data_IF_209167104549
#
_entry.id   IF_209167104549
#
_cell.length_a   1.000
_cell.length_b   1.000
_cell.length_c   1.000
_cell.angle_alpha   90.00
_cell.angle_beta   90.00
_cell.angle_gamma   90.00
#
_symmetry.space_group_name_H-M   'P 1'
#
loop_
_entity.id
_entity.type
_entity.pdbx_description
1 polymer ?
#
# COMPACT_ATOMS: atom_id res chain seq x y z
N UNK A 1 -7.15 13.38 -27.81
CA UNK A 1 -7.28 12.02 -26.89
C UNK A 1 -6.27 12.88 -25.56
N UNK A 2 -6.49 12.67 -24.53
CA UNK A 2 -5.87 13.61 -23.35
C UNK A 2 -5.11 12.26 -22.98
N UNK A 3 -3.70 12.29 -22.93
CA UNK A 3 -2.65 11.64 -22.75
C UNK A 3 -3.45 11.30 -21.26
N UNK A 4 -2.94 10.04 -20.03
CA UNK A 4 -3.54 9.98 -18.41
C UNK A 4 -2.29 10.59 -18.21
N UNK A 5 -2.83 11.21 -16.74
CA UNK A 5 -1.92 11.89 -16.18
C UNK A 5 -0.72 10.72 -15.63
N UNK A 6 0.60 11.31 -15.69
CA UNK A 6 1.61 10.62 -15.12
C UNK A 6 1.72 10.47 -13.22
N UNK A 7 1.84 9.30 -13.57
CA UNK A 7 2.35 8.49 -11.86
C UNK A 7 3.68 9.98 -11.11
N UNK A 8 2.56 10.20 -10.11
CA UNK A 8 3.66 11.29 -9.13
C UNK A 8 3.63 10.45 -7.99
N UNK A 9 4.98 10.74 -7.95
CA UNK A 9 5.92 10.02 -6.31
C UNK A 9 5.85 11.15 -5.76
N UNK A 10 5.54 12.22 -5.37
CA UNK A 10 5.91 13.62 -4.70
C UNK A 10 4.87 14.14 -4.67
N UNK A 11 4.01 15.03 -3.61
CA UNK A 11 2.95 16.16 -3.54
C UNK A 11 4.07 17.43 -4.19
N UNK A 12 2.57 18.20 -4.88
CA UNK A 12 3.44 19.44 -5.47
C UNK A 12 4.89 19.42 -6.37
N UNK A 13 5.58 20.06 -6.19
CA UNK A 13 6.70 20.50 -6.94
C UNK A 13 7.73 19.25 -6.47
N UNK A 14 7.55 18.28 -5.65
CA UNK A 14 8.26 17.48 -4.92
C UNK A 14 9.00 16.59 -6.08
N UNK A 15 8.62 16.02 -7.21
CA UNK A 15 9.53 15.17 -8.22
C UNK A 15 10.19 15.77 -9.22
N UNK A 16 9.74 17.20 -9.31
CA UNK A 16 10.87 18.29 -10.01
C UNK A 16 12.50 18.68 -8.84
N UNK A 17 12.11 18.59 -7.50
CA UNK A 17 13.28 18.72 -6.57
C UNK A 17 13.93 18.13 -6.30
N UNK A 18 13.64 16.86 -7.34
CA UNK A 18 14.50 15.20 -6.93
C UNK A 18 14.82 14.73 -7.77
N UNK A 19 14.48 15.42 -9.16
CA UNK A 19 14.85 15.07 -10.71
C UNK A 19 17.14 14.91 -10.56
N UNK A 20 17.02 13.41 -11.02
CA UNK A 20 18.30 13.28 -10.82
C UNK A 20 18.76 13.09 -12.91
N UNK A 21 20.10 12.64 -12.89
CA UNK A 21 20.52 13.21 -14.15
C UNK A 21 20.11 12.56 -15.24
N UNK A 22 19.42 12.93 -16.08
CA UNK A 22 18.88 12.08 -16.99
C UNK A 22 19.64 11.04 -18.14
N UNK A 23 21.35 10.53 -17.61
CA UNK A 23 21.61 9.65 -18.83
C UNK A 23 21.66 8.09 -18.46
N UNK A 24 20.28 8.00 -17.47
CA UNK A 24 20.09 6.53 -17.65
C UNK A 24 18.40 6.72 -16.71
N UNK A 25 17.67 5.35 -17.30
CA UNK A 25 16.66 5.53 -16.48
C UNK A 25 16.79 5.04 -14.94
N UNK A 26 16.76 5.62 -14.03
CA UNK A 26 17.36 4.61 -12.72
C UNK A 26 16.76 5.44 -11.75
N UNK A 27 16.07 4.85 -10.68
CA UNK A 27 15.93 5.52 -9.31
C UNK A 27 17.18 5.21 -8.58
N UNK A 28 17.01 6.44 -8.07
CA UNK A 28 18.41 6.75 -6.97
C UNK A 28 17.35 6.56 -5.53
N UNK A 29 17.96 5.30 -4.63
CA UNK A 29 17.24 5.04 -3.28
C UNK A 29 17.75 5.75 -2.41
N UNK A 30 17.38 7.09 -1.57
CA UNK A 30 18.04 7.78 -0.83
C UNK A 30 17.84 6.91 0.72
N UNK A 31 19.09 7.39 1.16
CA UNK A 31 18.89 6.71 2.60
C UNK A 31 18.20 7.61 3.63
N UNK A 32 17.41 7.01 4.92
CA UNK A 32 17.05 7.84 5.48
C UNK A 32 17.46 8.04 6.83
N UNK A 33 17.65 8.32 7.19
CA UNK A 33 18.14 9.11 9.17
C UNK A 33 19.74 8.56 8.71
N UNK A 34 20.32 8.27 10.36
CA UNK A 34 21.51 7.78 10.52
C UNK A 34 21.35 6.05 10.48
N UNK A 35 22.22 5.45 9.18
CA UNK A 35 21.99 4.19 9.29
C UNK A 35 22.68 3.37 10.76
N UNK A 36 23.31 4.42 11.21
CA UNK A 36 24.02 3.69 12.78
C UNK A 36 23.15 3.59 13.63
N UNK A 37 21.91 4.11 13.78
CA UNK A 37 21.03 3.88 14.91
C UNK A 37 20.35 3.06 14.70
N UNK A 38 19.70 2.52 15.21
CA UNK A 38 18.59 1.46 16.07
C UNK A 38 17.51 2.00 16.36
N UNK A 39 16.17 1.73 15.09
CA UNK A 39 15.00 2.29 15.95
C UNK A 39 13.84 1.28 16.16
N UNK A 40 13.57 1.25 17.42
CA UNK A 40 13.27 -0.04 17.96
C UNK A 40 11.59 -0.23 17.50
N UNK A 41 10.83 0.87 17.24
CA UNK A 41 9.92 0.80 16.27
C UNK A 41 9.21 -0.25 15.69
N UNK A 42 7.93 -0.50 15.29
CA UNK A 42 7.20 -1.59 14.65
C UNK A 42 7.29 -0.99 13.10
N UNK A 43 8.12 -1.65 12.44
CA UNK A 43 8.41 -1.86 10.84
C UNK A 43 7.14 -2.67 10.26
N UNK A 44 6.64 -1.51 9.63
CA UNK A 44 5.49 -2.34 8.54
C UNK A 44 6.43 -1.48 6.98
N UNK A 45 6.71 -2.79 6.56
CA UNK A 45 7.90 -2.55 4.97
C UNK A 45 6.38 -2.25 4.14
N UNK A 46 6.58 -1.04 3.68
CA UNK A 46 5.82 -0.72 1.97
C UNK A 46 6.42 -1.04 1.11
N UNK A 47 6.06 -2.54 0.51
CA UNK A 47 6.78 -2.85 -0.25
C UNK A 47 5.38 -2.92 -1.33
N UNK A 48 5.83 -2.12 -2.66
CA UNK A 48 5.22 -2.49 -3.97
C UNK A 48 5.88 -2.98 -5.15
N UNK A 49 5.31 -3.69 -5.85
CA UNK A 49 5.87 -4.47 -6.98
C UNK A 49 6.06 -5.68 -6.91
N UNK A 50 6.46 -6.89 -7.85
CA UNK A 50 6.42 -8.32 -7.60
C UNK A 50 7.50 -8.96 -6.82
N UNK A 51 8.64 -7.99 -6.79
CA UNK A 51 9.69 -8.59 -6.07
C UNK A 51 9.54 -9.05 -4.33
N UNK A 52 8.82 -8.46 -3.62
CA UNK A 52 8.23 -8.72 -2.68
C UNK A 52 7.42 -10.44 -2.48
N UNK A 53 6.98 -10.80 -3.48
CA UNK A 53 6.53 -11.72 -3.63
C UNK A 53 7.64 -12.98 -3.20
N UNK A 54 8.77 -12.22 -3.67
CA UNK A 54 9.98 -13.04 -3.28
C UNK A 54 10.50 -13.64 -1.75
N UNK A 55 10.23 -12.17 -0.79
CA UNK A 55 10.56 -12.34 0.00
C UNK A 55 9.45 -12.64 1.08
N UNK A 56 8.02 -12.37 0.88
CA UNK A 56 7.21 -13.04 1.88
C UNK A 56 7.41 -14.87 1.64
N UNK A 57 7.47 -15.34 0.08
CA UNK A 57 8.08 -17.09 0.05
C UNK A 57 9.11 -17.27 0.66
N UNK A 58 10.31 -16.26 1.32
CA UNK A 58 11.37 -16.75 1.70
C UNK A 58 10.89 -16.65 3.48
N UNK A 59 9.80 -16.20 3.71
CA UNK A 59 9.13 -16.33 5.35
C UNK A 59 9.60 -15.05 5.88
N UNK A 60 10.45 -13.76 4.72
CA UNK A 60 10.40 -12.64 5.99
C UNK A 60 8.90 -12.18 6.20
N UNK A 61 8.13 -12.10 5.81
CA UNK A 61 7.12 -11.61 6.42
C UNK A 61 6.30 -12.71 7.17
N UNK A 62 5.28 -12.26 8.04
CA UNK A 62 4.27 -13.36 8.70
C UNK A 62 2.64 -12.64 8.48
N UNK A 63 2.35 -11.55 8.09
CA UNK A 63 1.42 -10.81 7.72
C UNK A 63 1.52 -10.32 6.52
N UNK A 64 0.47 -9.99 5.83
CA UNK A 64 0.81 -8.87 4.62
C UNK A 64 -0.77 -8.61 4.39
N UNK A 65 -0.46 -7.35 3.50
CA UNK A 65 -1.95 -6.27 3.96
C UNK A 65 -2.11 -6.11 2.65
N UNK A 66 -3.37 -6.27 1.97
CA UNK A 66 -3.62 -5.62 0.71
C UNK A 66 -4.84 -5.43 -0.01
N UNK A 67 -5.43 -4.75 -0.69
CA UNK A 67 -7.11 -4.48 -0.78
C UNK A 67 -7.38 -5.68 -2.00
N UNK A 68 -9.56 -6.06 -1.74
CA UNK A 68 -10.10 -6.56 -2.02
C UNK A 68 -11.22 -5.74 -2.11
N UNK A 69 -12.03 -6.79 -3.60
CA UNK A 69 -13.30 -6.00 -3.58
C UNK A 69 -14.36 -7.33 -3.94
N UNK A 70 -15.55 -7.42 -3.79
CA UNK A 70 -16.23 -8.31 -3.93
C UNK A 70 -17.30 -8.68 -5.73
N UNK A 71 -16.50 -7.91 -6.45
CA UNK A 71 -16.98 -8.29 -7.99
C UNK A 71 -15.54 -8.75 -8.54
N UNK A 72 -14.53 -7.75 -8.97
CA UNK A 72 -13.59 -8.93 -9.37
C UNK A 72 -11.91 -9.01 -8.81
N UNK A 73 -10.97 -9.65 -8.80
CA UNK A 73 -10.13 -9.74 -8.31
C UNK A 73 -8.96 -9.81 -8.63
N UNK A 74 -8.96 -10.81 -9.81
CA UNK A 74 -7.80 -10.89 -11.09
C UNK A 74 -6.85 -10.41 -11.37
N UNK A 75 -6.75 -8.86 -11.05
CA UNK A 75 -5.81 -8.59 -11.64
C UNK A 75 -4.67 -7.72 -10.35
N UNK A 76 -5.33 -8.22 -8.96
CA UNK A 76 -5.16 -8.12 -7.58
C UNK A 76 -3.94 -8.94 -7.39
N UNK A 77 -2.75 -8.32 -6.10
CA UNK A 77 -1.74 -9.37 -5.34
C UNK A 77 -2.67 -10.61 -4.96
N UNK A 78 -4.10 -10.83 -4.81
CA UNK A 78 -4.47 -11.91 -4.11
C UNK A 78 -4.25 -13.00 -4.79
N UNK A 79 -4.44 -13.16 -6.14
CA UNK A 79 -4.27 -14.60 -7.03
C UNK A 79 -2.82 -15.00 -7.24
N UNK A 80 -1.83 -14.22 -7.06
CA UNK A 80 -0.60 -14.56 -7.08
C UNK A 80 -0.66 -14.78 -5.60
N UNK A 81 -0.74 -14.24 -4.53
CA UNK A 81 -0.42 -14.77 -3.20
C UNK A 81 -0.73 -16.03 -2.79
N UNK A 82 -2.41 -17.10 -3.44
CA UNK A 82 -2.83 -18.26 -3.41
C UNK A 82 -2.41 -18.90 -3.85
N UNK A 83 -1.25 -19.06 -5.29
CA UNK A 83 -0.95 -19.97 -6.27
C UNK A 83 0.29 -19.69 -5.65
N UNK A 84 1.10 -18.78 -4.91
CA UNK A 84 2.78 -19.57 -4.74
C UNK A 84 2.43 -19.58 -3.29
N UNK A 85 1.29 -19.52 -2.50
CA UNK A 85 1.57 -20.18 -1.06
C UNK A 85 0.75 -22.00 -1.10
N UNK A 86 1.24 -23.07 -1.36
CA UNK A 86 1.21 -24.40 -1.76
C UNK A 86 0.01 -25.16 -0.89
N UNK A 87 0.46 -24.22 0.42
CA UNK A 87 -0.85 -25.06 1.82
C UNK A 87 -2.00 -23.52 1.71
N UNK A 88 -2.43 -22.76 0.45
CA UNK A 88 -3.68 -21.81 0.63
C UNK A 88 -4.60 -22.88 0.62
N UNK A 89 -5.30 -22.90 1.41
CA UNK A 89 -7.21 -23.29 1.36
C UNK A 89 -8.00 -22.08 0.23
N UNK A 90 -7.58 -20.94 -0.14
CA UNK A 90 -7.80 -20.19 -0.57
C UNK A 90 -7.74 -19.76 -1.91
N UNK A 91 -8.45 -20.20 -3.23
CA UNK A 91 -8.89 -19.64 -4.20
C UNK A 91 -8.75 -17.84 -4.75
N UNK A 92 -8.39 -17.18 -5.73
CA UNK A 92 -9.11 -16.04 -6.14
C UNK A 92 -10.57 -16.37 -5.81
N UNK A 93 -11.28 -16.96 -6.67
CA UNK A 93 -12.72 -17.07 -6.72
C UNK A 93 -13.21 -17.32 -5.38
N UNK A 94 -12.86 -18.01 -4.00
CA UNK A 94 -13.62 -18.31 -2.85
C UNK A 94 -13.41 -17.33 -2.16
N UNK A 95 -12.19 -16.13 -2.42
CA UNK A 95 -12.10 -15.17 -1.42
C UNK A 95 -13.08 -13.81 -2.36
N UNK A 96 -13.28 -14.21 -3.42
CA UNK A 96 -14.17 -12.95 -3.94
C UNK A 96 -15.55 -13.66 -3.47
N UNK A 97 -16.02 -14.51 -3.70
CA UNK A 97 -16.98 -15.07 -3.01
C UNK A 97 -17.25 -14.86 -1.54
N UNK A 98 -16.14 -15.20 -1.14
CA UNK A 98 -16.51 -14.63 0.50
C UNK A 98 -16.43 -13.09 0.40
N UNK A 99 -15.49 -12.38 -0.11
CA UNK A 99 -16.09 -10.26 -0.03
C UNK A 99 -17.56 -10.49 -0.18
N UNK A 100 -17.69 -10.49 -1.25
CA UNK A 100 -19.63 -10.82 -1.62
C UNK A 100 -20.35 -11.32 -0.06
N UNK A 101 -19.88 -12.55 -0.09
CA UNK A 101 -21.13 -13.37 0.89
C UNK A 101 -21.15 -12.17 2.46
N UNK A 102 -19.75 -11.56 3.03
CA UNK A 102 -19.55 -10.69 3.85
C UNK A 102 -20.31 -9.49 3.47
N UNK A 103 -19.63 -8.62 2.43
CA UNK A 103 -20.59 -7.49 2.12
C UNK A 103 -22.19 -7.73 2.64
N UNK A 104 -22.70 -8.54 1.29
CA UNK A 104 -24.19 -9.19 1.60
C UNK A 104 -24.52 -8.78 3.13
N UNK A 105 -24.12 -9.45 3.86
CA UNK A 105 -24.16 -9.71 5.52
C UNK A 105 -24.38 -8.47 6.58
N UNK A 106 -23.51 -7.58 6.33
CA UNK A 106 -23.22 -6.41 6.83
C UNK A 106 -23.97 -5.37 6.44
N UNK A 107 -24.30 -5.43 4.55
CA UNK A 107 -25.23 -4.07 4.56
C UNK A 107 -26.86 -4.73 5.08
N UNK A 108 -27.60 -5.62 5.57
CA UNK A 108 -28.14 -5.87 6.91
C UNK A 108 -28.32 -4.91 7.75
N UNK A 109 -27.00 -5.01 8.63
CA UNK A 109 -27.08 -4.37 9.78
C UNK A 109 -26.09 -3.12 10.54
N UNK A 110 -25.60 -2.54 9.23
CA UNK A 110 -24.90 -1.14 9.36
C UNK A 110 -25.06 -0.93 7.71
N UNK A 111 -26.20 0.12 7.55
CA UNK A 111 -26.25 1.30 6.87
C UNK A 111 -25.86 2.46 7.15
N UNK A 112 -25.22 2.47 7.94
CA UNK A 112 -24.66 3.96 8.78
C UNK A 112 -22.71 3.74 8.66
N UNK A 113 -22.51 2.77 8.82
CA UNK A 113 -20.98 2.02 9.47
C UNK A 113 -20.15 1.99 7.54
N UNK A 114 -19.44 2.81 7.92
CA UNK A 114 -18.71 3.86 6.34
C UNK A 114 -17.07 3.19 6.24
N UNK A 115 -16.93 2.21 7.66
CA UNK A 115 -15.50 1.55 8.03
C UNK A 115 -15.18 0.72 7.07
N UNK A 116 -13.75 0.62 6.72
CA UNK A 116 -13.43 -0.62 5.87
C UNK A 116 -13.45 -1.92 6.67
N UNK A 117 -13.55 -2.33 6.01
CA UNK A 117 -13.85 -3.88 6.52
C UNK A 117 -12.01 -4.86 6.05
N UNK A 118 -11.72 -5.51 7.45
CA UNK A 118 -10.54 -6.27 7.26
C UNK A 118 -11.04 -7.50 6.81
N UNK A 119 -10.93 -7.96 5.63
CA UNK A 119 -11.14 -9.74 5.48
C UNK A 119 -9.98 -10.33 5.67
N UNK A 120 -9.61 -11.26 6.73
CA UNK A 120 -8.91 -12.29 6.93
C UNK A 120 -8.60 -14.03 5.80
N UNK A 121 -7.37 -14.00 5.52
CA UNK A 121 -7.34 -15.27 4.65
C UNK A 121 -6.04 -15.63 5.59
N UNK A 122 -6.03 -16.83 6.02
CA UNK A 122 -5.04 -17.62 6.40
C UNK A 122 -4.43 -18.84 6.15
N UNK A 123 -3.17 -18.66 5.27
CA UNK A 123 -2.68 -19.26 4.52
C UNK A 123 -1.55 -19.98 5.13
N UNK A 124 -1.62 -20.51 6.40
CA UNK A 124 -0.64 -21.52 7.30
C UNK A 124 0.48 -20.34 8.17
N UNK A 125 1.52 -20.12 7.30
CA UNK A 125 2.93 -19.30 7.24
C UNK A 125 2.20 -17.79 7.20
N UNK A 126 1.65 -17.63 6.68
CA UNK A 126 1.17 -16.52 6.12
C UNK A 126 -0.27 -15.66 6.93
N UNK A 127 -0.76 -14.67 6.84
CA UNK A 127 -1.65 -14.22 7.20
C UNK A 127 -2.05 -13.04 6.16
N UNK A 128 -3.19 -13.07 5.63
CA UNK A 128 -3.65 -11.60 4.68
C UNK A 128 -4.67 -11.01 5.33
N UNK A 129 -4.41 -9.83 5.64
CA UNK A 129 -5.58 -9.14 6.00
C UNK A 129 -6.03 -8.24 4.84
N UNK A 130 -6.90 -8.26 4.49
CA UNK A 130 -7.22 -7.74 2.85
C UNK A 130 -8.55 -6.46 3.26
N UNK A 131 -8.01 -5.29 3.01
CA UNK A 131 -8.93 -4.17 2.94
C UNK A 131 -10.17 -4.47 1.85
N UNK A 132 -11.27 -4.40 2.21
CA UNK A 132 -12.15 -4.81 1.62
C UNK A 132 -12.64 -3.38 1.13
N UNK A 133 -12.94 -3.23 -0.43
CA UNK A 133 -13.27 -1.56 -0.85
C UNK A 133 -14.76 -1.34 -0.46
N UNK A 134 -14.86 0.18 0.07
CA UNK A 134 -16.36 0.29 0.60
C UNK A 134 -17.23 0.11 -0.87
N UNK A 135 -18.66 -0.38 -0.34
CA UNK A 135 -19.60 -0.43 -1.13
C UNK A 135 -19.95 0.74 -2.05
N UNK A 136 -20.47 0.65 -3.60
CA UNK A 136 -21.05 1.03 -4.17
C UNK A 136 -19.86 2.43 -4.65
N UNK A 137 -18.41 1.89 -4.69
CA UNK A 137 -17.36 2.59 -4.67
C UNK A 137 -16.60 1.93 -5.72
N UNK A 138 -15.90 2.73 -6.82
CA UNK A 138 -15.18 2.00 -7.92
C UNK A 138 -13.53 2.40 -7.12
N UNK A 139 -13.43 2.84 -6.24
CA UNK A 139 -12.04 2.72 -5.76
C UNK A 139 -12.14 2.85 -4.25
N UNK A 140 -10.72 2.89 -3.74
CA UNK A 140 -10.58 3.21 -2.16
C UNK A 140 -10.26 4.95 -2.70
N UNK A 141 -10.64 5.40 -1.30
CA UNK A 141 -10.34 7.14 -0.95
C UNK A 141 -9.26 6.78 0.14
N UNK A 142 -8.06 8.29 0.06
CA UNK A 142 -7.90 8.02 1.26
C UNK A 142 -7.74 8.04 2.78
N UNK A 143 -9.05 8.67 3.01
CA UNK A 143 -9.86 8.21 4.54
C UNK A 143 -10.14 6.44 4.24
N UNK A 144 -10.39 6.15 2.98
CA UNK A 144 -10.35 4.49 3.41
C UNK A 144 -9.24 3.96 3.69
N UNK A 145 -8.08 4.40 3.14
CA UNK A 145 -6.93 3.72 3.34
C UNK A 145 -6.24 3.82 5.08
N UNK A 146 -6.33 5.36 5.41
CA UNK A 146 -6.00 5.77 6.93
C UNK A 146 -7.09 5.02 8.03
N UNK A 147 -8.56 4.66 7.81
CA UNK A 147 -9.27 4.27 8.58
C UNK A 147 -8.61 2.55 8.31
N UNK A 148 -8.82 2.24 7.48
CA UNK A 148 -8.61 0.57 6.97
C UNK A 148 -7.21 0.44 7.67
N UNK A 149 -5.69 0.75 7.47
CA UNK A 149 -4.80 1.07 8.48
C UNK A 149 -4.97 0.86 9.33
N UNK A 150 -5.67 2.14 10.38
CA UNK A 150 -5.95 2.08 11.60
C UNK A 150 -6.60 0.99 12.34
N UNK A 151 -7.70 0.47 11.35
CA UNK A 151 -7.89 -1.17 12.04
C UNK A 151 -7.13 -1.82 11.97
N UNK A 152 -6.11 -2.34 10.76
CA UNK A 152 -5.27 -2.68 10.76
C UNK A 152 -3.91 -3.08 12.17
N UNK A 153 -3.31 -1.54 12.56
CA UNK A 153 -2.92 -1.22 13.10
C UNK A 153 -3.53 -2.07 14.29
N UNK A 154 -3.94 -1.59 14.91
CA UNK A 154 -5.24 -2.15 16.50
C UNK A 154 -5.13 -3.69 16.43
N UNK A 155 -5.35 -4.21 14.92
CA UNK A 155 -5.18 -6.02 14.42
C UNK A 155 -3.90 -6.65 15.44
N UNK A 156 -3.01 -5.70 14.89
CA UNK A 156 -1.70 -6.41 15.08
C UNK A 156 -1.12 -5.73 16.40
N UNK A 157 -1.71 -4.72 17.05
CA UNK A 157 -1.34 -4.41 18.50
C UNK A 157 -0.78 -5.14 19.58
N UNK A 158 -0.09 -5.27 20.30
CA UNK A 158 0.51 -6.50 21.05
C UNK A 158 1.17 -7.74 20.55
N UNK A 159 0.65 -8.10 19.05
CA UNK A 159 1.04 -9.72 18.72
C UNK A 159 2.33 -9.26 17.49
N UNK A 160 3.39 -9.74 18.28
CA UNK A 160 4.79 -9.85 17.90
C UNK A 160 5.03 -10.88 16.94
N UNK A 161 4.26 -11.46 16.95
CA UNK A 161 4.33 -13.55 15.91
C UNK A 161 3.58 -12.96 14.92
N UNK A 162 2.79 -11.72 14.44
CA UNK A 162 2.54 -11.48 13.48
C UNK A 162 3.00 -10.54 12.58
N UNK A 163 4.19 -10.00 12.86
CA UNK A 163 5.29 -9.34 12.38
C UNK A 163 6.29 -10.27 11.75
N UNK A 164 7.06 -9.68 10.96
CA UNK A 164 7.54 -8.72 9.92
C UNK A 164 5.95 -8.62 9.20
N UNK A 165 5.69 -7.18 9.08
CA UNK A 165 4.43 -6.88 7.96
C UNK A 165 4.84 -6.31 6.93
N UNK A 166 4.16 -6.48 5.43
CA UNK A 166 4.37 -6.10 4.40
C UNK A 166 3.18 -5.69 4.05
N UNK A 167 3.16 -4.37 3.03
CA UNK A 167 1.92 -3.95 2.28
C UNK A 167 2.14 -4.11 0.87
N UNK A 168 0.72 -4.41 0.25
CA UNK A 168 1.16 -5.00 -1.31
C UNK A 168 0.41 -4.35 -2.01
N UNK A 169 -0.15 -3.09 -2.93
CA UNK A 169 -0.51 -3.37 -4.13
C UNK A 169 -1.69 -2.38 -3.75
N UNK A 170 -1.97 -1.20 -3.65
CA UNK A 170 -3.25 -0.28 -3.29
C UNK A 170 -3.69 0.68 -4.62
N UNK A 171 -1.87 0.50 -5.54
CA UNK A 171 -2.23 1.80 -6.65
C UNK A 171 -1.78 1.13 -7.87
N UNK A 172 -2.64 1.07 -9.48
CA UNK A 172 -1.94 0.36 -10.76
C UNK A 172 -2.98 -0.91 -10.98
N UNK A 173 -4.04 -1.28 -10.04
CA UNK A 173 -4.84 -2.37 -10.53
C UNK A 173 -6.30 -1.67 -10.67
N UNK A 174 -7.03 -2.32 -11.84
CA UNK A 174 -7.98 -2.13 -11.75
C UNK A 174 -9.03 -1.51 -10.87
N UNK A 175 -8.76 -2.30 -10.21
CA UNK A 175 -9.28 -1.99 -8.55
C UNK A 175 -8.95 -1.39 -7.43
N UNK A 176 -8.08 -0.26 -7.71
CA UNK A 176 -7.55 0.82 -6.64
C UNK A 176 -6.56 1.58 -7.94
N UNK A 177 -7.86 2.37 -8.21
CA UNK A 177 -7.31 3.76 -8.29
C UNK A 177 -7.21 4.20 -6.83
N UNK A 178 -6.38 5.38 -6.24
CA UNK A 178 -6.47 6.38 -5.16
C UNK A 178 -6.46 7.50 -5.46
N UNK A 179 -8.17 8.16 -5.51
CA UNK A 179 -8.12 9.64 -5.78
C UNK A 179 -8.18 10.23 -4.95
N UNK A 180 -7.76 11.32 -4.48
CA UNK A 180 -7.44 12.58 -3.13
C UNK A 180 -8.31 12.88 -2.92
N UNK A 181 -9.62 13.14 -3.73
CA UNK A 181 -11.16 13.79 -3.44
C UNK A 181 -11.78 13.14 -4.78
N UNK A 182 -13.12 13.39 -4.04
CA UNK A 182 -14.49 13.29 -5.40
C UNK A 182 -14.07 14.06 -6.43
N UNK A 183 -13.44 15.08 -6.64
CA UNK A 183 -12.98 16.32 -7.30
C UNK A 183 -11.91 15.40 -8.33
N UNK A 184 -11.34 13.87 -8.47
CA UNK A 184 -10.53 13.31 -9.37
C UNK A 184 -9.28 13.63 -9.38
N UNK A 185 -8.61 14.28 -8.74
CA UNK A 185 -7.00 14.29 -8.55
C UNK A 185 -6.54 13.24 -8.21
N UNK A 186 -5.41 12.54 -9.01
CA UNK A 186 -4.79 11.26 -8.76
C UNK A 186 -3.86 11.21 -7.55
N UNK A 187 -4.06 10.74 -6.32
CA UNK A 187 -2.90 11.06 -4.89
C UNK A 187 -1.76 10.28 -5.28
N UNK A 188 -0.68 11.50 -4.90
CA UNK A 188 0.67 11.08 -4.91
C UNK A 188 0.70 9.88 -4.34
N UNK A 189 2.12 9.00 -4.77
CA UNK A 189 2.83 7.87 -3.49
C UNK A 189 2.41 8.24 -2.06
N UNK A 190 3.35 9.36 -1.91
CA UNK A 190 3.52 10.45 -0.47
C UNK A 190 2.16 10.85 0.30
N UNK A 191 1.05 11.13 -0.17
CA UNK A 191 0.09 11.06 0.15
C UNK A 191 -0.56 9.49 1.27
N UNK A 192 -0.25 8.82 0.21
CA UNK A 192 -0.84 7.49 0.76
C UNK A 192 0.38 7.10 2.09
N UNK A 193 1.58 7.13 1.61
CA UNK A 193 2.37 6.83 2.80
C UNK A 193 1.96 7.78 4.14
N UNK A 194 1.62 8.94 4.00
CA UNK A 194 1.17 9.85 5.47
C UNK A 194 -0.01 9.71 5.73
N UNK A 195 -1.16 9.00 4.73
CA UNK A 195 -2.29 8.28 5.60
C UNK A 195 -1.67 7.17 5.94
N UNK A 196 -0.78 5.96 5.71
CA UNK A 196 -0.74 5.34 6.38
C UNK A 196 0.25 5.64 7.66
N UNK A 197 0.77 6.10 8.20
CA UNK A 197 1.92 6.74 9.08
C UNK A 197 0.81 7.39 10.25
N UNK A 198 0.25 8.45 9.65
CA UNK A 198 -0.72 9.01 10.99
C UNK A 198 -1.94 7.83 11.13
N UNK A 199 -1.90 6.47 10.41
CA UNK A 199 -2.33 5.01 11.12
C UNK A 199 -1.91 4.62 12.06
N UNK A 200 -0.51 4.83 12.22
CA UNK A 200 0.41 4.34 12.88
C UNK A 200 1.29 3.13 12.65
N UNK A 201 1.84 3.28 11.46
CA UNK A 201 2.91 2.64 10.53
C UNK A 201 3.61 3.42 9.70
N UNK A 202 5.30 2.93 10.33
CA UNK A 202 6.30 3.06 9.81
C UNK A 202 7.06 2.15 9.05
N UNK A 203 7.97 2.85 8.25
CA UNK A 203 8.87 1.38 7.77
C UNK A 203 9.56 1.41 6.27
N UNK A 204 10.08 0.66 5.87
CA UNK A 204 10.88 1.04 4.39
C UNK A 204 9.85 1.03 3.65
N UNK A 205 10.20 1.68 2.18
CA UNK A 205 9.62 2.18 1.09
C UNK A 205 10.05 1.44 -0.34
N UNK A 206 9.84 0.48 -0.53
CA UNK A 206 10.31 -0.32 -2.34
C UNK A 206 9.18 0.55 -3.11
N UNK A 207 9.58 1.16 -4.27
CA UNK A 207 9.17 1.88 -4.85
C UNK A 207 8.12 0.72 -5.96
N UNK A 208 6.54 1.39 -6.36
CA UNK A 208 5.53 0.91 -7.61
C UNK A 208 6.89 0.67 -9.03
N UNK A 209 5.92 -0.21 -9.54
CA UNK A 209 6.61 -0.76 -11.03
C UNK A 209 6.45 1.07 -11.76
N UNK A 210 5.30 1.33 -11.43
CA UNK A 210 4.76 2.76 -12.21
C UNK A 210 5.97 3.97 -11.91
N UNK A 211 6.72 3.86 -10.87
CA UNK A 211 7.90 4.63 -10.19
C UNK A 211 8.76 4.63 -11.20
N UNK A 212 9.29 3.32 -11.58
CA UNK A 212 10.49 3.55 -12.06
C UNK A 212 10.19 4.18 -13.75
N UNK A 213 9.11 4.00 -14.25
CA UNK A 213 8.71 4.65 -15.39
C UNK A 213 8.93 6.56 -15.72
N UNK A 214 9.09 6.88 -14.21
CA UNK A 214 8.87 8.72 -13.55
C UNK A 214 10.33 8.78 -13.96
N UNK A 215 11.00 8.14 -14.15
CA UNK A 215 12.85 7.96 -13.70
C UNK A 215 13.07 9.52 -15.16
N UNK A 216 14.26 10.47 -14.56
CA UNK A 216 14.75 10.59 -13.30
C UNK A 216 14.22 10.65 -12.08
N UNK A 217 13.98 10.50 -10.79
CA UNK A 217 13.48 10.92 -10.15
C UNK A 217 14.15 9.92 -8.70
N UNK A 218 14.73 10.96 -7.75
CA UNK A 218 15.15 10.35 -6.53
C UNK A 218 13.96 9.85 -5.43
N UNK A 219 13.69 8.35 -5.00
CA UNK A 219 13.04 7.82 -4.14
C UNK A 219 13.69 7.56 -2.89
N UNK A 220 12.96 8.37 -1.71
CA UNK A 220 13.69 7.72 0.13
C UNK A 220 13.12 6.18 0.19
N UNK A 221 14.02 5.92 0.87
CA UNK A 221 14.03 4.06 1.14
C UNK A 221 12.70 4.07 2.06
N UNK A 222 12.39 5.23 3.20
CA UNK A 222 11.50 4.79 4.01
C UNK A 222 10.82 6.29 4.11
N UNK A 223 9.74 5.77 5.13
CA UNK A 223 8.54 7.47 5.37
C UNK A 223 8.55 7.20 7.19
N UNK A 224 8.71 8.41 7.92
CA UNK A 224 8.49 9.56 6.97
C UNK A 224 9.98 9.70 5.93
N UNK A 225 9.31 10.91 5.37
CA UNK A 225 10.89 11.65 4.12
C UNK A 225 11.38 12.23 5.26
N UNK A 226 13.30 12.57 5.16
CA UNK A 226 13.53 13.31 5.86
C UNK A 226 13.41 14.78 5.76
N UNK A 227 13.20 15.23 6.69
CA UNK A 227 13.13 17.10 7.07
C UNK A 227 14.08 18.04 6.07
N UNK A 228 14.89 17.68 5.25
CA UNK A 228 15.78 17.98 4.07
C UNK A 228 14.99 18.04 2.92
N UNK A 229 13.58 17.60 2.68
CA UNK A 229 12.73 17.47 1.55
C UNK A 229 11.91 18.52 2.12
N UNK A 230 11.29 18.90 3.01
CA UNK A 230 10.48 20.21 2.91
C UNK A 230 11.25 21.30 3.18
N UNK A 231 12.69 21.23 3.43
CA UNK A 231 13.48 22.17 3.67
C UNK A 231 14.14 23.00 2.03
N UNK A 232 13.80 22.07 1.16
CA UNK A 232 14.05 22.06 -0.28
C UNK A 232 12.58 22.63 -0.98
N UNK A 233 11.27 21.94 -0.35
CA UNK A 233 9.82 22.79 -1.07
C UNK A 233 10.24 24.08 -0.51
N UNK A 234 10.89 24.72 0.55
CA UNK A 234 10.97 25.98 1.67
C UNK A 234 11.87 26.80 -0.05
N UNK A 235 12.61 26.23 -0.74
CA UNK A 235 13.32 27.03 -1.55
C UNK A 235 14.93 27.04 -0.39
N UNK A 236 14.72 26.83 0.89
CA UNK A 236 15.96 26.56 1.41
C UNK A 236 16.85 25.94 0.79
N UNK A 237 17.97 25.56 0.16
CA UNK A 237 19.08 24.78 -0.40
C UNK A 237 19.94 25.20 0.51
#
# INVERSE_FOLDING_TARGET
MSTPPAFRVYKGDGDRLVEASRETQRLVVLPAGDPRTIRAERRIRIQWGQHLLDDVLDGRYRTVVCGVNDENNDRGILGELFKLIPTSQWTLASATSYAKMFRESVSVHAREDREPYILKFDLDQILILALLRPAGRDHFTLEDLFRGFRTVSSMLEGRRERGPVATVSFLGARSNRLIAHESGDESSLESVLDAMHKAGFEGDLYPPVSAWDVAPTGVFASYPFPESLDRMREGNC
#
